data_IF_339235966637
#
_entry.id   IF_339235966637
#
_cell.length_a   1.000
_cell.length_b   1.000
_cell.length_c   1.000
_cell.angle_alpha   90.00
_cell.angle_beta   90.00
_cell.angle_gamma   90.00
#
_symmetry.space_group_name_H-M   'P 1'
#
loop_
_entity.id
_entity.type
_entity.pdbx_description
1 polymer ?
#
# COMPACT_ATOMS: atom_id res chain seq x y z
N UNK A 1 -9.15 2.31 1.26
CA UNK A 1 -7.81 1.71 1.18
C UNK A 1 -8.01 0.84 -0.36
N UNK A 2 -7.42 0.84 -1.40
CA UNK A 2 -7.21 0.27 -2.65
C UNK A 2 -6.87 -1.25 -2.26
N UNK A 3 -7.63 -1.99 -2.38
CA UNK A 3 -7.27 -3.55 -2.26
C UNK A 3 -6.15 -4.26 -3.31
N UNK A 4 -5.21 -4.55 -2.73
CA UNK A 4 -4.30 -5.10 -3.42
C UNK A 4 -4.48 -6.16 -3.76
N UNK A 5 -4.36 -7.08 -5.29
CA UNK A 5 -4.47 -8.35 -5.71
C UNK A 5 -3.61 -8.84 -6.40
N UNK A 6 -3.45 -10.59 -5.86
CA UNK A 6 -1.75 -10.74 -6.31
C UNK A 6 -2.20 -11.56 -6.99
N UNK A 7 -1.45 -11.85 -7.98
CA UNK A 7 -2.08 -12.77 -9.28
C UNK A 7 -0.74 -13.73 -9.50
N UNK A 8 -1.54 -15.19 -8.86
CA UNK A 8 -0.60 -16.38 -8.39
C UNK A 8 -0.36 -17.48 -9.42
N UNK A 9 0.95 -17.72 -9.57
CA UNK A 9 1.76 -18.82 -10.87
C UNK A 9 1.35 -19.92 -10.45
N UNK A 10 1.73 -21.19 -10.43
CA UNK A 10 2.55 -22.53 -10.48
C UNK A 10 3.82 -22.63 -10.74
N UNK A 11 4.58 -24.10 -10.30
CA UNK A 11 5.89 -24.09 -10.12
C UNK A 11 5.98 -23.97 -11.86
N UNK A 12 5.10 -24.16 -13.06
CA UNK A 12 5.45 -23.72 -14.07
C UNK A 12 5.62 -22.41 -14.56
N UNK A 13 5.02 -21.49 -13.67
CA UNK A 13 4.60 -20.13 -14.33
C UNK A 13 3.51 -19.88 -14.31
N UNK A 14 2.72 -20.82 -14.87
CA UNK A 14 1.10 -20.43 -15.65
C UNK A 14 0.27 -19.71 -14.10
N UNK A 15 -0.04 -18.98 -14.59
CA UNK A 15 -1.24 -18.39 -13.77
C UNK A 15 -2.75 -19.22 -13.07
N UNK A 16 -2.65 -19.37 -11.78
CA UNK A 16 -3.45 -19.99 -11.45
C UNK A 16 -4.82 -19.47 -10.74
N UNK A 17 -4.76 -18.07 -10.06
CA UNK A 17 -5.72 -17.58 -9.08
C UNK A 17 -5.47 -15.85 -8.96
N UNK A 18 -6.28 -14.98 -8.96
CA UNK A 18 -5.98 -14.18 -8.23
C UNK A 18 -6.51 -14.20 -6.26
N UNK A 19 -6.01 -13.44 -5.95
CA UNK A 19 -6.10 -13.94 -4.45
C UNK A 19 -5.68 -11.95 -3.79
N UNK A 20 -7.01 -11.28 -2.97
CA UNK A 20 -6.84 -10.25 -2.20
C UNK A 20 -5.24 -10.51 -1.36
N UNK A 21 -4.66 -9.26 -1.27
CA UNK A 21 -3.52 -9.43 -0.49
C UNK A 21 -3.75 -8.57 0.73
N UNK A 22 -3.16 -9.06 1.75
CA UNK A 22 -3.20 -7.92 3.26
C UNK A 22 -2.00 -7.35 3.26
N UNK A 23 -2.17 -6.20 3.78
CA UNK A 23 -1.12 -5.37 4.00
C UNK A 23 -0.05 -5.03 5.81
N UNK A 24 0.95 -5.25 4.89
CA UNK A 24 1.81 -5.68 6.14
C UNK A 24 2.36 -3.77 6.78
N UNK A 25 3.04 -3.77 7.96
CA UNK A 25 3.33 -2.72 8.05
C UNK A 25 4.98 -2.30 7.69
N UNK A 26 5.43 -1.68 7.57
CA UNK A 26 6.63 -1.41 7.45
C UNK A 26 7.24 -0.47 8.29
N UNK A 27 8.36 -1.13 9.12
CA UNK A 27 9.00 -0.26 10.01
C UNK A 27 10.58 0.46 9.90
N UNK A 28 10.36 1.29 10.82
CA UNK A 28 12.11 2.65 10.35
C UNK A 28 12.22 2.23 12.20
N UNK A 29 13.41 2.56 11.96
CA UNK A 29 14.36 2.54 13.24
C UNK A 29 14.50 4.50 13.19
N UNK A 30 13.81 4.38 14.26
CA UNK A 30 14.06 6.30 14.62
C UNK A 30 14.41 6.35 16.58
N UNK A 31 15.31 7.20 16.35
CA UNK A 31 16.12 7.53 17.72
C UNK A 31 15.32 8.44 18.57
N UNK A 32 14.41 8.12 19.53
CA UNK A 32 13.85 9.01 20.06
C UNK A 32 14.41 9.46 21.66
N UNK A 33 14.16 10.05 22.20
CA UNK A 33 14.36 10.91 23.46
C UNK A 33 13.25 10.86 24.64
N UNK A 34 13.55 10.23 25.85
CA UNK A 34 13.17 9.91 27.01
C UNK A 34 13.95 10.62 28.08
N UNK A 35 13.17 11.22 28.83
CA UNK A 35 13.15 11.97 30.29
C UNK A 35 13.36 11.07 31.20
N UNK A 36 14.53 11.16 31.92
CA UNK A 36 15.17 10.42 33.18
C UNK A 36 15.96 10.97 33.85
N UNK A 37 15.83 10.86 35.07
CA UNK A 37 16.13 11.51 36.30
C UNK A 37 17.04 10.98 37.00
N UNK A 38 18.74 11.53 36.31
CA UNK A 38 20.17 10.85 36.84
C UNK A 38 20.41 11.50 38.26
N UNK A 39 21.03 10.90 39.31
CA UNK A 39 21.23 10.78 40.49
C UNK A 39 22.69 11.49 39.98
N UNK A 40 22.87 13.11 40.49
CA UNK A 40 24.33 13.59 40.39
C UNK A 40 24.37 13.77 42.26
N UNK A 41 25.73 13.28 42.75
CA UNK A 41 26.28 13.17 43.98
C UNK A 41 27.48 14.19 43.65
N UNK A 42 27.41 15.06 44.76
CA UNK A 42 28.44 16.31 44.81
C UNK A 42 29.54 16.11 46.09
N UNK A 43 30.16 16.01 46.09
CA UNK A 43 31.45 15.84 47.19
C UNK A 43 30.96 16.56 48.59
N UNK A 44 31.95 15.78 49.98
CA UNK A 44 31.32 16.98 50.45
C UNK A 44 31.91 18.36 50.98
N UNK A 45 31.22 19.37 51.65
CA UNK A 45 31.86 20.85 51.72
C UNK A 45 32.05 20.70 53.41
N UNK A 46 32.89 20.38 54.01
CA UNK A 46 32.80 20.64 55.62
C UNK A 46 33.25 22.60 55.85
N UNK A 47 32.55 22.36 57.09
CA UNK A 47 33.17 24.07 57.62
C UNK A 47 34.60 24.04 58.03
N UNK A 48 35.22 25.68 57.80
CA UNK A 48 36.46 26.00 58.58
C UNK A 48 36.94 24.55 59.82
N UNK A 49 36.11 24.86 60.81
CA UNK A 49 36.23 23.87 61.75
C UNK A 49 36.61 21.77 61.33
N UNK A 50 36.13 21.53 60.91
CA UNK A 50 36.19 20.09 60.19
C UNK A 50 36.87 20.28 59.30
N UNK A 51 37.52 20.84 58.89
CA UNK A 51 38.32 21.12 57.61
C UNK A 51 39.37 20.47 58.49
N UNK A 52 39.59 20.72 59.69
CA UNK A 52 41.20 19.79 59.97
C UNK A 52 40.59 18.71 61.04
N UNK A 53 39.61 18.59 61.56
CA UNK A 53 38.90 17.79 62.59
C UNK A 53 38.00 16.72 62.26
N UNK A 54 38.05 15.37 61.98
CA UNK A 54 37.07 14.67 62.14
C UNK A 54 35.76 14.19 62.96
N UNK A 55 36.29 15.03 64.08
CA UNK A 55 35.29 14.46 65.12
C UNK A 55 34.10 15.22 64.83
N UNK A 56 33.01 14.73 65.21
CA UNK A 56 31.65 15.02 65.31
C UNK A 56 30.60 15.97 64.05
N UNK A 57 31.82 16.16 62.75
CA UNK A 57 31.27 16.68 61.42
C UNK A 57 29.83 15.75 60.72
N UNK A 58 29.58 14.52 61.24
CA UNK A 58 28.34 14.13 61.06
C UNK A 58 27.34 14.64 61.39
N UNK A 59 27.19 15.09 62.84
CA UNK A 59 26.16 15.89 63.88
C UNK A 59 26.39 17.36 63.36
N UNK A 60 27.08 17.98 62.33
CA UNK A 60 27.92 19.40 62.40
C UNK A 60 26.54 20.27 61.15
N UNK A 61 25.39 20.98 61.60
CA UNK A 61 24.57 21.49 60.13
C UNK A 61 25.25 22.12 59.54
N UNK A 62 26.60 22.94 59.73
CA UNK A 62 27.73 23.74 58.39
C UNK A 62 28.42 22.47 57.66
N UNK A 63 28.08 21.18 57.87
CA UNK A 63 28.89 20.50 57.39
C UNK A 63 27.86 19.72 56.37
N UNK A 64 28.66 19.17 55.18
CA UNK A 64 27.65 18.93 54.17
C UNK A 64 28.57 17.51 53.71
N UNK A 65 27.73 16.12 54.58
CA UNK A 65 28.60 14.85 53.81
C UNK A 65 28.83 14.78 52.53
N UNK A 66 27.76 14.72 51.90
CA UNK A 66 26.97 14.98 50.52
C UNK A 66 25.71 15.34 49.79
N UNK A 67 25.67 16.03 48.74
CA UNK A 67 24.39 16.08 48.29
C UNK A 67 24.30 15.67 46.84
N UNK A 68 22.62 15.01 47.19
CA UNK A 68 22.03 14.74 46.03
C UNK A 68 21.19 15.12 45.45
N UNK A 69 21.57 15.35 43.70
CA UNK A 69 20.63 16.04 43.09
C UNK A 69 19.93 15.61 41.96
N UNK A 70 18.85 15.41 41.76
CA UNK A 70 18.24 14.35 40.72
C UNK A 70 17.82 15.37 39.67
N UNK A 71 18.69 15.23 38.48
CA UNK A 71 18.45 16.22 37.36
C UNK A 71 18.28 15.30 36.00
N UNK A 72 17.01 16.09 35.65
CA UNK A 72 16.28 15.08 34.44
C UNK A 72 17.78 15.62 32.85
N UNK A 73 17.73 14.23 32.95
CA UNK A 73 18.35 14.27 31.62
C UNK A 73 17.59 13.36 30.27
N UNK A 74 17.99 13.77 28.72
CA UNK A 74 17.14 13.11 27.70
C UNK A 74 18.21 12.10 27.24
N UNK A 75 17.92 10.78 27.66
CA UNK A 75 18.43 9.74 27.30
C UNK A 75 17.61 9.13 26.11
N UNK A 76 18.52 8.95 24.88
CA UNK A 76 18.22 8.12 23.29
C UNK A 76 17.59 6.68 23.60
N UNK A 77 16.76 6.49 22.90
CA UNK A 77 16.46 4.95 22.81
C UNK A 77 15.85 4.67 21.10
N UNK A 78 16.41 3.97 21.06
CA UNK A 78 15.87 3.29 19.42
C UNK A 78 14.47 2.47 19.68
N UNK A 79 13.41 2.96 18.70
CA UNK A 79 11.76 2.46 18.76
C UNK A 79 12.05 2.09 17.09
N UNK A 80 11.16 1.08 16.95
CA UNK A 80 10.95 0.36 15.13
C UNK A 80 9.33 1.46 15.65
N UNK A 81 9.27 2.61 14.56
CA UNK A 81 8.37 3.20 13.99
C UNK A 81 7.44 3.01 12.57
N UNK A 82 6.24 2.50 12.89
CA UNK A 82 5.46 2.30 11.27
C UNK A 82 5.88 3.26 10.51
N UNK A 83 6.18 3.47 9.43
CA UNK A 83 6.02 4.73 8.25
C UNK A 83 5.26 4.10 7.23
N UNK A 84 4.70 2.87 7.10
CA UNK A 84 4.10 2.74 6.02
C UNK A 84 3.14 1.51 5.82
N UNK A 85 2.93 1.07 5.21
CA UNK A 85 2.15 -0.43 4.45
C UNK A 85 2.15 -0.66 3.14
N UNK A 86 2.82 -2.11 3.32
CA UNK A 86 3.17 -2.75 1.84
C UNK A 86 2.08 -4.19 1.97
N UNK A 87 1.79 -4.67 0.22
CA UNK A 87 1.35 -5.75 0.12
C UNK A 87 2.09 -6.83 0.76
N UNK A 88 1.35 -8.07 1.33
CA UNK A 88 2.69 -8.99 1.44
C UNK A 88 2.04 -10.03 0.49
N UNK A 89 2.93 -9.86 -0.24
CA UNK A 89 2.67 -10.84 -1.50
C UNK A 89 3.77 -12.22 -1.09
N UNK A 90 2.71 -13.04 -1.65
CA UNK A 90 3.32 -14.88 -1.12
C UNK A 90 4.28 -14.80 -2.71
N UNK A 91 5.20 -15.85 -2.46
CA UNK A 91 6.89 -15.98 -3.06
C UNK A 91 5.69 -16.80 -4.21
N UNK A 92 4.78 -17.40 -4.76
CA UNK A 92 4.16 -17.70 -5.80
C UNK A 92 3.15 -16.39 -6.33
N UNK A 93 3.39 -15.23 -6.00
CA UNK A 93 2.33 -14.40 -6.44
C UNK A 93 3.17 -13.20 -6.98
N UNK A 94 2.71 -12.28 -7.71
CA UNK A 94 3.05 -10.95 -8.35
C UNK A 94 2.25 -9.84 -8.30
N UNK A 95 2.30 -8.37 -8.13
CA UNK A 95 1.83 -7.48 -8.36
C UNK A 95 1.10 -6.78 -10.39
N UNK A 96 2.06 -7.86 -10.37
CA UNK A 96 1.78 -7.90 -12.29
C UNK A 96 0.25 -8.33 -12.73
N UNK A 97 -0.14 -7.37 -13.38
CA UNK A 97 -1.72 -7.99 -14.02
C UNK A 97 -1.46 -9.16 -15.14
N UNK A 98 -2.13 -10.06 -14.49
CA UNK A 98 -1.92 -11.36 -15.47
C UNK A 98 -2.61 -11.16 -16.76
N UNK A 99 -2.09 -11.20 -18.14
CA UNK A 99 -2.40 -10.96 -19.24
C UNK A 99 -3.82 -11.92 -19.23
N UNK A 100 -4.59 -11.95 -20.00
CA UNK A 100 -5.80 -12.92 -20.64
C UNK A 100 -5.28 -14.17 -21.13
N UNK A 101 -6.04 -15.11 -20.62
CA UNK A 101 -5.76 -16.66 -20.67
C UNK A 101 -5.51 -16.62 -22.16
N UNK A 102 -6.00 -16.17 -23.18
CA UNK A 102 -6.11 -16.80 -24.45
C UNK A 102 -5.14 -16.82 -25.02
N UNK A 103 -3.71 -15.80 -24.09
CA UNK A 103 -2.18 -16.17 -24.97
C UNK A 103 -1.41 -16.86 -24.22
N UNK A 104 -1.98 -17.68 -23.13
CA UNK A 104 -1.29 -18.60 -22.76
C UNK A 104 -0.30 -18.37 -21.62
N UNK A 105 -0.21 -17.37 -21.16
CA UNK A 105 0.41 -15.96 -20.27
C UNK A 105 1.73 -17.10 -19.42
N UNK A 106 2.83 -17.17 -19.31
CA UNK A 106 4.04 -17.49 -18.12
C UNK A 106 4.92 -16.62 -17.65
N UNK A 107 4.65 -16.62 -16.89
CA UNK A 107 5.37 -16.01 -15.81
C UNK A 107 6.72 -16.72 -15.48
N UNK A 108 7.57 -15.60 -16.02
CA UNK A 108 9.55 -15.58 -16.09
C UNK A 108 10.20 -14.50 -15.94
N UNK A 109 11.16 -14.76 -15.54
CA UNK A 109 11.76 -13.15 -15.17
C UNK A 109 11.40 -12.02 -14.64
N UNK A 110 10.58 -12.31 -13.33
CA UNK A 110 9.28 -11.09 -13.09
C UNK A 110 8.05 -10.54 -13.81
N UNK A 111 7.91 -10.99 -14.94
CA UNK A 111 7.28 -11.15 -15.85
C UNK A 111 6.08 -11.58 -16.70
N UNK A 112 4.79 -11.68 -17.03
CA UNK A 112 4.41 -12.34 -17.84
C UNK A 112 4.43 -12.39 -19.43
N UNK A 113 4.80 -13.79 -20.13
CA UNK A 113 5.46 -13.65 -21.48
C UNK A 113 4.26 -14.33 -22.18
N UNK A 114 3.75 -13.45 -22.76
CA UNK A 114 2.32 -14.33 -23.94
C UNK A 114 3.17 -15.35 -24.59
N UNK A 115 2.65 -16.50 -24.55
CA UNK A 115 3.10 -17.35 -25.71
C UNK A 115 2.72 -17.16 -26.68
N UNK A 116 0.97 -17.24 -26.83
CA UNK A 116 0.25 -17.40 -27.99
C UNK A 116 0.36 -15.79 -28.90
N UNK A 117 0.56 -15.54 -30.36
CA UNK A 117 0.35 -14.41 -30.83
C UNK A 117 -0.88 -13.70 -30.51
N UNK A 118 -0.58 -12.18 -30.72
CA UNK A 118 -2.06 -11.67 -30.99
C UNK A 118 -2.90 -12.26 -32.03
N UNK A 119 -3.98 -12.56 -31.56
CA UNK A 119 -4.90 -12.57 -32.92
C UNK A 119 -4.84 -11.04 -33.63
N UNK A 120 -5.30 -11.50 -35.07
CA UNK A 120 -5.30 -9.95 -36.01
C UNK A 120 -6.34 -9.42 -35.44
N UNK A 121 -6.77 -8.03 -35.40
CA UNK A 121 -7.61 -7.31 -35.35
C UNK A 121 -9.05 -7.89 -35.65
N UNK A 122 -9.70 -8.29 -34.95
CA UNK A 122 -10.72 -8.85 -35.04
C UNK A 122 -11.45 -7.81 -36.50
N UNK A 123 -11.79 -7.94 -37.95
CA UNK A 123 -12.51 -6.89 -38.66
C UNK A 123 -13.70 -6.41 -37.62
N UNK A 124 -13.40 -5.11 -37.76
CA UNK A 124 -14.68 -4.17 -37.26
C UNK A 124 -15.69 -5.03 -37.45
N UNK A 125 -17.06 -4.98 -36.45
CA UNK A 125 -18.02 -5.81 -36.36
C UNK A 125 -18.66 -5.05 -37.63
N UNK A 126 -18.95 -5.79 -38.84
CA UNK A 126 -19.54 -5.28 -39.86
C UNK A 126 -21.23 -5.09 -39.64
N UNK A 127 -21.98 -4.37 -39.83
CA UNK A 127 -23.08 -4.30 -39.36
C UNK A 127 -24.19 -5.42 -39.19
N UNK A 128 -24.55 -5.66 -38.06
CA UNK A 128 -24.80 -7.20 -37.84
C UNK A 128 -26.38 -7.38 -38.18
N UNK A 129 -26.31 -8.67 -38.38
CA UNK A 129 -27.70 -8.89 -39.07
C UNK A 129 -29.05 -8.19 -38.82
N UNK A 130 -29.13 -7.47 -37.30
CA UNK A 130 -30.14 -6.99 -37.19
C UNK A 130 -29.88 -5.09 -37.31
N UNK A 131 -28.60 -4.92 -37.71
CA UNK A 131 -28.84 -3.45 -38.64
C UNK A 131 -28.72 -3.61 -40.31
N UNK A 132 -28.46 -4.77 -40.74
CA UNK A 132 -29.21 -5.21 -41.95
C UNK A 132 -31.25 -5.52 -41.98
N UNK A 133 -31.32 -6.37 -41.54
CA UNK A 133 -32.43 -5.99 -40.94
C UNK A 133 -33.47 -4.55 -40.65
N UNK A 134 -32.44 -4.13 -39.80
CA UNK A 134 -33.59 -2.36 -39.59
C UNK A 134 -33.32 -1.79 -40.78
N UNK A 135 -32.65 -1.75 -41.61
CA UNK A 135 -32.26 -1.61 -43.49
C UNK A 135 -32.99 -1.36 -43.85
N UNK A 136 -33.41 -2.94 -44.46
CA UNK A 136 -34.48 -3.82 -45.03
C UNK A 136 -36.14 -3.51 -44.11
N UNK A 137 -35.94 -3.11 -43.26
CA UNK A 137 -37.34 -2.89 -42.44
C UNK A 137 -37.79 -1.29 -42.66
N UNK A 138 -36.58 -0.07 -42.69
CA UNK A 138 -36.59 1.10 -43.02
C UNK A 138 -37.21 1.18 -44.51
N UNK A 139 -36.30 0.80 -45.53
CA UNK A 139 -36.77 0.79 -46.77
C UNK A 139 -38.20 0.28 -47.47
N UNK A 140 -38.73 -0.71 -46.50
CA UNK A 140 -40.09 -0.98 -46.55
C UNK A 140 -40.87 -0.62 -46.12
N UNK A 141 -40.87 0.08 -45.37
CA UNK A 141 -41.96 1.19 -44.40
C UNK A 141 -41.92 2.23 -45.36
N UNK A 142 -40.90 2.68 -45.97
CA UNK A 142 -40.65 4.22 -47.07
C UNK A 142 -41.95 3.26 -48.12
N UNK A 143 -41.27 2.19 -48.65
CA UNK A 143 -42.05 1.93 -49.92
C UNK A 143 -43.58 1.63 -49.59
N UNK A 144 -44.03 1.51 -48.31
CA UNK A 144 -45.34 0.72 -48.22
C UNK A 144 -46.03 2.49 -47.93
N UNK A 145 -45.28 3.62 -47.41
CA UNK A 145 -45.65 4.84 -47.07
C UNK A 145 -45.88 5.68 -48.86
N UNK A 146 -45.60 5.26 -49.51
CA UNK A 146 -45.20 5.92 -51.16
C UNK A 146 -46.29 4.91 -51.61
N UNK A 147 -46.36 3.67 -51.43
CA UNK A 147 -47.89 3.27 -52.01
C UNK A 147 -49.00 3.68 -51.62
N UNK A 148 -49.46 3.52 -50.40
CA UNK A 148 -50.22 3.93 -49.34
C UNK A 148 -50.65 5.71 -50.17
N UNK A 149 -49.82 6.18 -50.38
CA UNK A 149 -50.27 7.95 -50.45
C UNK A 149 -50.54 7.99 -51.95
N UNK A 150 -49.57 7.12 -52.92
CA UNK A 150 -50.36 7.15 -53.95
C UNK A 150 -51.86 6.71 -54.49
N UNK A 151 -52.06 5.69 -53.73
CA UNK A 151 -53.22 5.08 -53.45
C UNK A 151 -54.04 5.99 -53.15
N UNK A 152 -54.11 6.97 -51.93
CA UNK A 152 -54.95 7.74 -51.64
C UNK A 152 -54.95 9.04 -52.60
N UNK A 153 -53.81 9.11 -53.51
CA UNK A 153 -53.97 10.45 -54.57
C UNK A 153 -54.85 9.86 -55.71
N UNK A 154 -55.22 8.42 -56.27
CA UNK A 154 -55.94 7.92 -57.22
C UNK A 154 -57.48 8.02 -56.86
N UNK A 155 -57.49 8.19 -55.79
CA UNK A 155 -59.15 7.61 -54.91
C UNK A 155 -59.94 9.68 -54.91
N UNK A 156 -58.97 10.58 -55.36
CA UNK A 156 -59.75 11.91 -55.19
C UNK A 156 -60.05 12.04 -56.86
#
# INVERSE_FOLDING_TARGET
MARYYGYCYDENGKFTEQIPLEEKPVYEKQTSYREDMKEVVTEEKLCEVHQENEDGKFDCLNCVMHKVEYVPVKVPYEENVIVGYEPDIPANCTLEVCPDLIYDPVFKQEKWIKLKPELPPQPEPGPSEMDKLKAELEVTKSAMAEFIMQQTLKGM
#
